data_IF_474535701096
#
_entry.id   IF_474535701096
#
_cell.length_a   1.000
_cell.length_b   1.000
_cell.length_c   1.000
_cell.angle_alpha   90.00
_cell.angle_beta   90.00
_cell.angle_gamma   90.00
#
_symmetry.space_group_name_H-M   'P 1'
#
loop_
_entity.id
_entity.type
_entity.pdbx_description
1 polymer ?
#
# COMPACT_ATOMS: atom_id res chain seq x y z
N UNK A 1 -10.52 6.45 15.92
CA UNK A 1 -8.94 7.03 16.01
C UNK A 1 -7.86 5.98 16.37
N UNK A 2 -8.05 5.33 17.35
CA UNK A 2 -6.99 3.68 17.78
C UNK A 2 -6.59 3.08 16.48
N UNK A 3 -8.11 2.68 15.90
CA UNK A 3 -7.91 2.17 14.16
C UNK A 3 -7.20 2.79 13.34
N UNK A 4 -7.06 3.93 13.27
CA UNK A 4 -6.36 4.43 12.27
C UNK A 4 -5.01 4.85 12.74
N UNK A 5 -4.29 5.00 13.72
CA UNK A 5 -2.72 4.92 14.41
C UNK A 5 -2.73 3.67 14.23
N UNK A 6 -3.46 2.46 14.57
CA UNK A 6 -2.91 1.01 14.29
C UNK A 6 -2.72 0.96 12.46
N UNK A 7 -3.59 0.81 11.80
CA UNK A 7 -3.26 1.17 10.77
C UNK A 7 -2.01 1.78 9.98
N UNK A 8 -2.01 2.80 10.34
CA UNK A 8 -0.42 3.34 10.31
C UNK A 8 0.78 2.96 10.44
N UNK A 9 0.67 2.57 11.85
CA UNK A 9 1.58 1.56 12.42
C UNK A 9 1.99 0.22 11.58
N UNK A 10 0.50 0.01 11.28
CA UNK A 10 0.70 -1.70 10.96
C UNK A 10 1.43 -1.13 8.98
N UNK A 11 0.93 -0.62 8.61
CA UNK A 11 1.16 -0.14 6.98
C UNK A 11 2.66 0.00 6.87
N UNK A 12 3.16 1.25 7.92
CA UNK A 12 4.77 1.32 8.34
C UNK A 12 5.31 0.24 8.17
N UNK A 13 5.27 -0.62 9.53
CA UNK A 13 6.14 -2.08 9.97
C UNK A 13 6.00 -2.71 8.42
N UNK A 14 5.54 -3.07 7.73
CA UNK A 14 4.93 -3.75 6.41
C UNK A 14 6.43 -3.19 5.77
N UNK A 15 6.43 -1.97 5.09
CA UNK A 15 7.45 -1.42 4.35
C UNK A 15 8.63 -1.53 5.10
N UNK A 16 8.84 -1.33 6.25
CA UNK A 16 10.09 -1.98 7.13
C UNK A 16 10.48 -3.26 6.75
N UNK A 17 9.39 -4.35 6.79
CA UNK A 17 9.77 -5.63 6.43
C UNK A 17 10.27 -6.29 5.05
N UNK A 18 9.91 -5.67 4.34
CA UNK A 18 9.99 -5.75 3.25
C UNK A 18 11.64 -5.07 2.96
N UNK A 19 11.54 -3.62 3.54
CA UNK A 19 13.28 -3.24 3.50
C UNK A 19 14.58 -4.01 4.26
N UNK A 20 14.25 -4.73 5.46
CA UNK A 20 14.80 -6.14 6.00
C UNK A 20 15.04 -6.84 4.80
N UNK A 21 13.56 -7.43 4.79
CA UNK A 21 14.36 -8.43 3.99
C UNK A 21 15.46 -8.84 2.81
N UNK A 22 15.25 -7.50 2.31
CA UNK A 22 16.39 -7.15 1.22
C UNK A 22 17.52 -7.70 1.84
N UNK A 23 17.79 -7.44 2.95
CA UNK A 23 19.37 -7.31 3.17
C UNK A 23 19.70 -9.16 3.61
N UNK A 24 18.34 -9.77 3.95
CA UNK A 24 18.30 -11.45 4.47
C UNK A 24 18.30 -12.52 3.27
N UNK A 25 17.84 -12.01 1.96
CA UNK A 25 17.81 -12.89 1.10
C UNK A 25 16.25 -13.42 0.98
N UNK A 26 15.32 -12.76 1.83
CA UNK A 26 14.13 -13.70 1.94
C UNK A 26 13.47 -13.61 0.92
N UNK A 27 12.47 -14.77 0.36
CA UNK A 27 11.64 -15.13 -0.49
C UNK A 27 10.58 -14.10 -0.46
N UNK A 28 9.91 -12.96 -1.14
CA UNK A 28 9.13 -12.03 -1.28
C UNK A 28 7.73 -12.93 -1.03
N UNK A 29 7.20 -13.95 -1.54
CA UNK A 29 5.83 -14.95 -1.56
C UNK A 29 6.15 -15.48 -0.25
N UNK A 30 7.13 -15.79 0.08
CA UNK A 30 6.54 -16.17 1.83
C UNK A 30 6.49 -15.04 2.65
N UNK A 31 6.69 -13.56 2.86
CA UNK A 31 6.54 -12.77 3.68
C UNK A 31 5.23 -12.66 3.28
N UNK A 32 4.70 -12.21 1.83
CA UNK A 32 3.38 -12.10 1.72
C UNK A 32 2.22 -12.78 2.21
N UNK A 33 2.97 -14.53 1.45
CA UNK A 33 1.63 -15.79 2.28
C UNK A 33 1.95 -15.88 4.21
N UNK A 34 2.83 -15.21 4.40
CA UNK A 34 2.78 -15.26 6.30
C UNK A 34 1.82 -13.82 6.11
N UNK A 35 1.68 -12.92 5.85
CA UNK A 35 0.52 -11.71 6.09
C UNK A 35 -0.85 -11.57 6.10
N UNK A 36 -0.85 -12.70 5.05
CA UNK A 36 -2.51 -13.41 4.65
C UNK A 36 -2.72 -14.16 5.54
N UNK A 37 -1.89 -15.30 5.98
CA UNK A 37 -1.81 -16.34 7.05
C UNK A 37 -2.41 -15.50 8.59
N UNK A 38 -1.50 -14.71 8.64
CA UNK A 38 -1.97 -14.28 9.40
C UNK A 38 -3.09 -13.07 10.01
N UNK A 39 -3.33 -12.34 9.01
CA UNK A 39 -4.38 -11.77 8.42
C UNK A 39 -5.79 -12.15 8.56
N UNK A 40 -5.97 -13.88 8.28
CA UNK A 40 -6.79 -14.89 7.99
C UNK A 40 -7.24 -15.46 9.48
N UNK A 41 -6.12 -15.69 10.35
CA UNK A 41 -5.98 -15.85 11.43
C UNK A 41 -6.33 -14.84 12.55
N UNK A 42 -6.24 -13.95 12.70
CA UNK A 42 -6.85 -12.53 13.08
C UNK A 42 -8.20 -12.16 12.52
N UNK A 43 -8.60 -11.94 11.76
CA UNK A 43 -10.13 -11.85 11.26
C UNK A 43 -11.08 -12.96 11.76
N UNK A 44 -10.41 -14.28 11.97
CA UNK A 44 -10.87 -15.23 12.85
C UNK A 44 -11.19 -14.81 13.65
N UNK A 45 -10.48 -14.91 14.91
CA UNK A 45 -10.17 -14.61 15.96
C UNK A 45 -10.98 -13.28 16.74
N UNK A 46 -10.96 -11.90 15.88
CA UNK A 46 -11.22 -10.78 16.34
C UNK A 46 -12.42 -10.88 15.47
N UNK A 47 -13.61 -11.21 14.48
CA UNK A 47 -14.46 -11.13 14.14
C UNK A 47 -15.75 -11.94 14.16
N UNK A 48 -15.14 -12.93 14.31
CA UNK A 48 -15.66 -14.27 14.66
C UNK A 48 -16.46 -14.89 13.39
N UNK A 49 -16.62 -14.77 12.48
CA UNK A 49 -16.87 -14.78 11.40
C UNK A 49 -17.80 -15.71 11.00
N UNK A 50 -19.26 -15.46 10.90
CA UNK A 50 -20.49 -16.54 10.62
C UNK A 50 -20.22 -16.85 9.34
N UNK A 51 -20.01 -18.34 9.43
CA UNK A 51 -19.66 -19.15 7.93
C UNK A 51 -21.01 -19.22 7.14
N UNK A 52 -22.47 -19.30 8.38
CA UNK A 52 -23.93 -19.01 7.78
C UNK A 52 -24.28 -18.11 6.97
N UNK A 53 -23.34 -17.00 6.78
CA UNK A 53 -23.84 -15.75 5.69
C UNK A 53 -23.11 -15.99 4.36
N UNK A 54 -22.10 -16.63 4.25
CA UNK A 54 -21.58 -16.87 2.71
C UNK A 54 -22.51 -17.83 2.45
N UNK A 55 -23.16 -17.67 1.65
CA UNK A 55 -24.35 -18.42 0.45
C UNK A 55 -23.66 -17.67 -0.92
N UNK A 56 -24.19 -19.53 -1.75
CA UNK A 56 -23.66 -18.95 -3.47
C UNK A 56 -24.57 -17.95 -3.86
N UNK A 57 -25.52 -17.13 -3.60
CA UNK A 57 -25.21 -16.07 -4.20
C UNK A 57 -24.73 -14.55 -3.65
N UNK A 58 -23.52 -14.87 -3.00
CA UNK A 58 -22.60 -14.43 -2.42
C UNK A 58 -21.71 -13.92 -4.17
N UNK A 59 -21.24 -12.39 -4.30
CA UNK A 59 -20.42 -11.78 -5.04
C UNK A 59 -19.08 -12.95 -4.92
N UNK A 60 -18.64 -14.02 -5.38
CA UNK A 60 -17.52 -14.77 -5.74
C UNK A 60 -16.70 -14.48 -6.60
N UNK A 61 -16.96 -13.64 -7.90
CA UNK A 61 -16.83 -12.99 -8.68
C UNK A 61 -15.49 -12.05 -8.13
N UNK A 62 -16.15 -11.24 -6.79
CA UNK A 62 -15.15 -10.30 -6.68
C UNK A 62 -14.08 -10.90 -5.43
N UNK A 63 -14.73 -11.74 -4.55
CA UNK A 63 -13.86 -12.49 -3.63
C UNK A 63 -12.99 -13.09 -3.99
N UNK A 64 -12.51 -13.74 -5.44
CA UNK A 64 -12.10 -14.33 -6.07
C UNK A 64 -11.04 -13.23 -6.93
N UNK A 65 -11.28 -12.35 -7.50
CA UNK A 65 -10.64 -11.11 -8.27
C UNK A 65 -10.00 -10.11 -7.30
N UNK A 66 -10.39 -10.13 -5.34
CA UNK A 66 -9.34 -9.93 -4.33
C UNK A 66 -8.27 -10.58 -4.10
N UNK A 67 -8.51 -12.02 -3.98
CA UNK A 67 -7.56 -12.85 -3.19
C UNK A 67 -7.10 -13.06 -4.13
N UNK A 68 -6.94 -12.88 -6.04
CA UNK A 68 -5.84 -12.90 -6.86
C UNK A 68 -4.99 -11.44 -6.81
N UNK A 69 -6.28 -10.69 -6.83
CA UNK A 69 -5.74 -9.32 -7.29
C UNK A 69 -4.71 -8.51 -6.34
N UNK A 70 -5.11 -8.68 -4.89
CA UNK A 70 -4.28 -8.47 -3.77
C UNK A 70 -2.73 -8.59 -3.50
N UNK A 71 -2.69 -10.42 -3.45
CA UNK A 71 -1.22 -10.69 -3.08
C UNK A 71 -0.04 -10.29 -4.28
N UNK A 72 -1.19 -10.40 -5.65
CA UNK A 72 -0.32 -9.94 -6.82
C UNK A 72 0.42 -8.52 -6.94
N UNK A 73 -0.43 -7.64 -6.28
CA UNK A 73 0.17 -6.67 -6.29
C UNK A 73 1.20 -6.34 -4.89
N UNK A 74 1.54 -7.15 -3.95
CA UNK A 74 1.90 -6.96 -2.87
C UNK A 74 3.46 -7.58 -3.63
N UNK A 75 3.42 -8.68 -4.43
CA UNK A 75 4.54 -9.26 -4.92
C UNK A 75 5.47 -8.08 -5.73
N UNK A 76 4.58 -7.82 -6.44
CA UNK A 76 5.14 -6.54 -7.74
C UNK A 76 5.32 -5.72 -6.87
N UNK A 77 4.81 -4.56 -5.28
CA UNK A 77 5.70 -4.16 -4.71
C UNK A 77 6.95 -4.59 -4.75
N UNK A 78 6.90 -5.70 -4.05
CA UNK A 78 8.24 -6.67 -3.08
C UNK A 78 9.38 -6.42 -4.24
N UNK A 79 9.27 -6.44 -5.49
CA UNK A 79 9.66 -6.79 -7.35
C UNK A 79 10.01 -5.67 -7.48
N UNK A 80 9.38 -4.54 -7.10
CA UNK A 80 10.10 -3.04 -7.70
C UNK A 80 10.69 -2.30 -6.69
N UNK A 81 10.62 -2.48 -5.50
CA UNK A 81 11.39 -2.23 -4.33
C UNK A 81 12.59 -3.01 -4.75
N UNK A 82 12.99 -4.40 -4.72
CA UNK A 82 14.32 -4.69 -5.23
C UNK A 82 15.01 -4.21 -6.71
N UNK A 83 14.27 -3.95 -7.19
CA UNK A 83 14.71 -3.49 -8.62
C UNK A 83 15.34 -2.12 -8.62
N UNK A 84 14.13 -0.82 -7.89
CA UNK A 84 14.06 0.32 -8.36
C UNK A 84 13.97 1.03 -7.44
N UNK A 85 14.40 0.48 -5.90
CA UNK A 85 14.53 1.41 -4.62
C UNK A 85 13.39 1.06 -3.92
N UNK A 86 13.03 2.06 -2.67
CA UNK A 86 12.20 1.97 -2.01
C UNK A 86 11.22 3.57 -1.68
N UNK A 87 12.78 4.47 -2.46
CA UNK A 87 12.47 6.10 -3.01
C UNK A 87 11.45 6.04 -4.11
N UNK A 88 12.00 5.49 -5.29
CA UNK A 88 11.21 5.14 -6.60
C UNK A 88 9.57 4.46 -6.56
N UNK A 89 9.47 3.56 -5.85
CA UNK A 89 8.44 2.99 -5.59
C UNK A 89 7.52 3.55 -4.82
N UNK A 90 7.62 4.35 -3.78
CA UNK A 90 6.84 4.83 -2.79
C UNK A 90 6.09 6.21 -3.72
N UNK A 91 6.99 6.55 -4.33
CA UNK A 91 6.48 7.68 -5.46
C UNK A 91 5.76 7.41 -6.25
N UNK A 92 5.78 5.53 -6.93
CA UNK A 92 5.19 5.35 -7.86
C UNK A 92 3.58 4.73 -7.15
N UNK A 93 3.57 4.51 -5.44
CA UNK A 93 2.85 4.19 -5.48
C UNK A 93 1.75 5.47 -5.14
N UNK A 94 2.39 6.50 -4.58
CA UNK A 94 1.48 7.77 -4.22
C UNK A 94 0.45 7.83 -5.80
N UNK A 95 1.56 7.86 -6.84
CA UNK A 95 0.71 8.12 -8.00
C UNK A 95 -0.23 7.09 -8.13
N UNK A 96 -0.70 6.06 -7.62
CA UNK A 96 -1.63 5.32 -7.99
C UNK A 96 -2.90 5.73 -7.05
N UNK A 97 -3.01 7.12 -6.38
CA UNK A 97 -4.53 7.68 -6.47
C UNK A 97 -5.21 8.31 -7.17
N UNK A 98 -4.62 8.52 -8.74
CA UNK A 98 -5.14 8.79 -9.90
C UNK A 98 -6.22 7.67 -10.19
N UNK A 99 -5.71 6.61 -10.38
CA UNK A 99 -6.57 5.23 -10.26
C UNK A 99 -8.28 5.84 -9.71
N UNK A 100 -8.21 5.69 -8.04
CA UNK A 100 -9.49 5.57 -7.72
C UNK A 100 -9.88 7.13 -8.02
N UNK A 101 -9.38 8.06 -7.88
CA UNK A 101 -9.89 9.45 -8.27
C UNK A 101 -10.68 9.51 -9.85
N UNK A 102 -9.85 8.98 -10.63
CA UNK A 102 -10.72 8.71 -11.89
C UNK A 102 -11.90 7.64 -11.72
N UNK A 103 -11.51 6.23 -11.08
CA UNK A 103 -12.96 5.27 -10.90
C UNK A 103 -13.68 6.39 -10.21
N UNK A 104 -13.82 7.07 -9.24
CA UNK A 104 -15.16 7.67 -8.72
C UNK A 104 -15.72 8.46 -9.32
N UNK A 105 -14.44 9.26 -10.53
CA UNK A 105 -15.45 10.43 -11.53
C UNK A 105 -16.30 9.22 -12.72
N UNK A 106 -15.44 8.39 -13.54
CA UNK A 106 -16.04 7.73 -14.52
C UNK A 106 -17.30 6.91 -14.24
N UNK A 107 -16.91 5.62 -12.88
CA UNK A 107 -17.53 4.64 -12.71
C UNK A 107 -18.64 5.07 -11.63
N UNK A 108 -18.51 5.86 -10.96
CA UNK A 108 -19.63 6.07 -9.60
C UNK A 108 -20.26 6.99 -10.05
N UNK A 109 -20.03 8.04 -11.09
CA UNK A 109 -20.21 9.40 -11.78
C UNK A 109 -20.71 10.66 -10.21
N UNK A 110 -19.95 10.77 -9.42
CA UNK A 110 -20.05 11.69 -8.72
C UNK A 110 -19.49 12.59 -8.71
N UNK A 111 -20.87 13.55 -7.99
CA UNK A 111 -20.61 15.02 -8.47
C UNK A 111 -19.17 15.68 -7.63
N UNK A 112 -18.27 16.33 -8.75
CA UNK A 112 -17.25 17.09 -8.14
C UNK A 112 -18.01 18.36 -7.65
N UNK A 113 -18.12 18.56 -6.28
CA UNK A 113 -18.38 19.60 -5.62
C UNK A 113 -17.33 20.33 -5.41
N UNK A 114 -17.26 21.52 -5.44
CA UNK A 114 -16.25 22.65 -4.90
C UNK A 114 -15.44 22.60 -4.32
N UNK A 115 -15.33 21.69 -2.84
CA UNK A 115 -14.87 21.10 -2.38
C UNK A 115 -13.78 19.68 -2.66
N UNK A 116 -14.22 19.09 -3.66
CA UNK A 116 -13.30 18.24 -3.71
C UNK A 116 -12.54 18.60 -5.21
N UNK A 117 -13.21 19.71 -5.77
CA UNK A 117 -11.91 20.36 -7.06
C UNK A 117 -10.73 20.65 -6.31
N UNK A 118 -11.28 21.57 -5.02
CA UNK A 118 -9.65 22.16 -4.25
C UNK A 118 -8.67 21.07 -3.92
N UNK A 119 -9.36 20.31 -3.31
CA UNK A 119 -8.56 19.20 -2.82
C UNK A 119 -7.60 18.92 -3.50
N UNK A 120 -8.21 18.29 -4.73
CA UNK A 120 -7.50 18.13 -6.04
C UNK A 120 -6.71 19.01 -6.81
N UNK A 121 -6.92 20.42 -6.79
CA UNK A 121 -5.95 21.38 -7.11
C UNK A 121 -4.85 21.40 -6.31
N UNK A 122 -4.88 21.05 -5.06
CA UNK A 122 -3.61 21.15 -3.79
C UNK A 122 -2.84 20.06 -3.95
N UNK A 123 -3.44 18.65 -3.63
CA UNK A 123 -3.37 17.47 -3.49
C UNK A 123 -2.28 17.40 -4.75
N UNK A 124 -2.24 17.60 -5.89
CA UNK A 124 -1.79 17.40 -7.28
C UNK A 124 -0.40 18.06 -7.21
N UNK A 125 -0.13 19.35 -6.87
CA UNK A 125 0.70 19.85 -6.56
C UNK A 125 1.85 19.44 -5.55
N UNK A 126 0.84 19.15 -4.47
CA UNK A 126 1.82 18.79 -3.19
C UNK A 126 2.32 17.44 -3.88
N UNK A 127 1.63 16.35 -4.65
CA UNK A 127 1.77 15.11 -4.83
C UNK A 127 3.63 15.35 -6.02
N UNK A 128 3.18 16.13 -6.99
CA UNK A 128 4.45 16.73 -7.45
C UNK A 128 5.50 16.96 -6.49
N UNK A 129 5.23 17.89 -6.27
CA UNK A 129 6.57 18.10 -4.50
C UNK A 129 6.74 16.63 -4.24
N UNK A 130 5.99 16.08 -3.27
CA UNK A 130 6.70 14.94 -2.99
C UNK A 130 7.40 14.26 -3.58
N UNK A 131 7.14 14.10 -4.63
CA UNK A 131 7.53 13.27 -6.36
C UNK A 131 9.17 13.86 -6.68
N UNK A 132 9.09 14.86 -6.63
CA UNK A 132 10.63 15.67 -7.22
C UNK A 132 11.39 16.45 -5.77
N UNK A 133 11.82 15.16 -5.20
CA UNK A 133 12.49 15.15 -4.06
C UNK A 133 14.30 14.81 -4.95
N UNK A 134 15.13 16.15 -4.64
CA UNK A 134 16.25 15.87 -5.49
C UNK A 134 17.19 14.49 -5.15
N UNK A 135 17.35 13.87 -6.47
CA UNK A 135 18.56 12.98 -6.16
C UNK A 135 19.47 13.36 -5.50
N UNK A 136 19.61 12.94 -3.84
CA UNK A 136 21.02 13.71 -3.63
C UNK A 136 22.05 12.71 -4.23
N UNK A 137 22.44 13.08 -5.23
CA UNK A 137 23.75 13.09 -5.83
C UNK A 137 24.66 13.78 -4.88
N UNK A 138 24.66 13.72 -3.72
CA UNK A 138 26.26 14.52 -3.33
C UNK A 138 26.91 14.13 -2.92
N UNK A 139 28.24 13.28 -3.26
CA UNK A 139 29.28 13.06 -2.44
C UNK A 139 29.09 14.02 -1.10
N UNK A 140 28.77 13.57 -0.09
CA UNK A 140 29.51 14.16 1.05
C UNK A 140 29.52 12.81 2.09
N UNK A 141 30.60 12.68 2.61
CA UNK A 141 30.60 11.89 3.81
C UNK A 141 30.53 13.04 4.78
N UNK A 142 29.30 12.39 5.01
CA UNK A 142 28.70 12.75 6.58
C UNK A 142 28.23 11.98 7.50
N UNK A 143 29.84 10.82 8.19
CA UNK A 143 29.35 10.55 9.19
C UNK A 143 27.53 10.12 9.68
N UNK A 144 27.50 8.94 9.67
CA UNK A 144 26.64 8.77 10.96
C UNK A 144 26.54 9.62 12.12
N UNK A 145 25.41 9.54 12.45
CA UNK A 145 24.71 10.05 13.58
C UNK A 145 23.50 9.35 13.95
N UNK A 146 23.78 8.21 14.22
CA UNK A 146 24.17 7.49 15.25
C UNK A 146 24.11 6.03 15.35
N UNK A 147 25.23 5.29 15.43
CA UNK A 147 24.79 4.15 15.99
C UNK A 147 25.04 4.16 17.33
N UNK A 148 23.52 4.02 17.91
CA UNK A 148 22.79 2.79 19.03
C UNK A 148 21.97 2.16 18.79
#
# INVERSE_FOLDING_TARGET
>A
MLFLVLSIICSVTVGILFKFSRHYNVNNAQIVASNYLFALVLCYWFFSPNLNEVNTASPWHIYIALGVLLPSVFLFLAISIKHMGIVKTDAAQRLSLFIPILAAWLIFKEDFNVFKVTALAVGFPALVLILSKPSQNTKNKWIYPTVV
#
